data_IF_457604951472
#
_entry.id   IF_457604951472
#
_cell.length_a   1.000
_cell.length_b   1.000
_cell.length_c   1.000
_cell.angle_alpha   90.00
_cell.angle_beta   90.00
_cell.angle_gamma   90.00
#
_symmetry.space_group_name_H-M   'P 1'
#
loop_
_entity.id
_entity.type
_entity.pdbx_description
1 polymer ?
#
# COMPACT_ATOMS: atom_id res chain seq x y z
N UNK A 1 -19.69 -2.23 -10.53
CA UNK A 1 -20.23 -1.55 -10.08
C UNK A 1 -20.02 -0.53 -8.67
N UNK A 2 -20.36 1.05 -9.07
CA UNK A 2 -19.23 2.13 -8.33
C UNK A 2 -20.04 2.11 -7.00
N UNK A 3 -19.79 2.46 -6.29
CA UNK A 3 -19.51 2.96 -4.45
C UNK A 3 -19.50 3.40 -4.34
N UNK A 4 -20.52 4.53 -3.54
CA UNK A 4 -20.35 6.20 -3.24
C UNK A 4 -19.91 6.28 -1.66
N UNK A 5 -20.14 5.06 -0.83
CA UNK A 5 -19.74 5.14 0.58
C UNK A 5 -18.61 4.25 1.14
N UNK A 6 -17.74 5.17 0.96
CA UNK A 6 -16.53 4.27 1.81
C UNK A 6 -16.01 4.52 3.14
N UNK A 7 -15.19 4.37 3.76
CA UNK A 7 -14.43 3.89 4.82
C UNK A 7 -13.14 4.46 4.20
N UNK A 8 -12.27 5.40 4.86
CA UNK A 8 -10.79 6.00 4.35
C UNK A 8 -10.03 5.88 5.76
N UNK A 9 -9.21 5.37 5.94
CA UNK A 9 -8.65 6.00 6.90
C UNK A 9 -6.90 5.22 7.25
N UNK A 10 -6.36 6.08 8.27
CA UNK A 10 -5.04 5.62 8.36
C UNK A 10 -5.03 4.69 9.84
N UNK A 11 -4.26 3.80 9.02
CA UNK A 11 -4.17 2.61 10.45
C UNK A 11 -3.09 2.39 10.41
N UNK A 12 -2.43 1.47 11.72
CA UNK A 12 -1.05 1.01 12.12
C UNK A 12 -1.13 -0.58 11.31
N UNK A 13 -0.09 -1.04 10.03
CA UNK A 13 0.14 -2.27 10.09
C UNK A 13 1.62 -2.53 10.87
N UNK A 14 1.72 -3.99 10.49
CA UNK A 14 3.19 -4.77 11.31
C UNK A 14 3.95 -4.89 9.61
N UNK A 15 4.85 -3.73 9.68
CA UNK A 15 6.25 -3.86 8.33
C UNK A 15 7.05 -4.76 8.59
N UNK A 16 7.88 -4.09 7.61
CA UNK A 16 9.46 -5.36 7.85
C UNK A 16 9.82 -5.18 9.37
N UNK A 17 10.51 -6.59 9.58
CA UNK A 17 10.87 -7.55 11.34
C UNK A 17 10.00 -6.45 11.96
N UNK A 18 8.57 -6.38 11.79
CA UNK A 18 7.62 -6.34 12.83
C UNK A 18 7.42 -4.87 13.50
N UNK A 19 7.84 -4.02 12.60
CA UNK A 19 7.93 -2.20 13.16
C UNK A 19 6.23 -1.80 12.82
N UNK A 20 6.03 -0.82 13.10
CA UNK A 20 4.59 -0.48 13.00
C UNK A 20 4.83 0.42 12.32
N UNK A 21 4.30 0.68 10.95
CA UNK A 21 4.16 1.96 10.21
C UNK A 21 2.55 2.07 10.25
N UNK A 22 2.33 3.36 9.46
CA UNK A 22 1.14 3.92 8.83
C UNK A 22 1.17 3.45 7.82
N UNK A 23 -0.54 2.81 7.35
CA UNK A 23 -0.77 2.61 6.30
C UNK A 23 -1.87 3.50 6.05
N UNK A 24 -2.56 3.91 4.82
CA UNK A 24 -3.85 4.18 4.37
C UNK A 24 -4.71 2.97 4.08
N UNK A 25 -5.99 2.92 4.51
CA UNK A 25 -7.07 1.90 4.51
C UNK A 25 -8.34 2.55 3.51
N UNK A 26 -8.66 2.40 2.39
CA UNK A 26 -10.10 2.56 1.55
C UNK A 26 -11.17 1.43 1.69
N UNK A 27 -11.93 1.13 1.78
CA UNK A 27 -13.20 0.16 1.18
C UNK A 27 -14.58 0.92 1.54
N UNK A 28 -15.45 0.42 0.54
CA UNK A 28 -16.56 0.35 0.54
C UNK A 28 -17.09 -0.31 1.95
N UNK A 29 -18.26 1.10 1.84
CA UNK A 29 -19.01 0.93 2.97
C UNK A 29 -20.24 -0.48 3.37
N UNK A 30 -20.25 -1.32 3.31
CA UNK A 30 -21.78 -2.24 3.16
C UNK A 30 -20.71 -3.39 3.76
N UNK A 31 -21.36 -4.60 3.63
CA UNK A 31 -21.17 -6.19 4.08
C UNK A 31 -20.72 -7.05 3.18
N UNK A 32 -20.59 -6.38 1.95
CA UNK A 32 -19.77 -7.01 0.68
C UNK A 32 -18.59 -8.00 1.20
N UNK A 33 -17.90 -8.85 0.50
CA UNK A 33 -16.37 -9.21 0.50
C UNK A 33 -15.82 -8.69 -0.34
N UNK A 34 -14.70 -8.02 -0.73
CA UNK A 34 -13.70 -7.64 -1.89
C UNK A 34 -12.63 -8.00 -1.78
N UNK A 35 -12.38 -8.01 -2.95
CA UNK A 35 -10.47 -8.15 -3.48
C UNK A 35 -9.69 -7.29 -2.55
N UNK A 36 -8.59 -7.56 -2.47
CA UNK A 36 -7.55 -6.61 -1.96
C UNK A 36 -6.76 -6.03 -2.54
N UNK A 37 -6.35 -4.99 -2.43
CA UNK A 37 -5.19 -4.38 -3.35
C UNK A 37 -4.21 -3.55 -2.70
N UNK A 38 -3.02 -4.23 -2.52
CA UNK A 38 -1.96 -3.35 -2.09
C UNK A 38 -1.19 -2.15 -3.28
N UNK A 39 -1.52 -1.35 -2.50
CA UNK A 39 -0.41 0.47 -3.28
C UNK A 39 0.96 0.58 -3.23
N UNK A 40 1.35 -0.08 -4.22
CA UNK A 40 3.08 0.87 -4.00
C UNK A 40 2.70 2.27 -4.38
N UNK A 41 3.34 3.29 -3.70
CA UNK A 41 3.46 4.33 -4.20
C UNK A 41 4.47 4.99 -5.03
N UNK A 42 4.69 5.70 -5.74
CA UNK A 42 5.60 6.76 -6.41
C UNK A 42 6.20 7.47 -5.24
N UNK A 43 7.69 8.31 -5.97
CA UNK A 43 7.92 8.94 -5.30
C UNK A 43 7.19 10.43 -5.37
N UNK A 44 6.40 11.46 -4.39
CA UNK A 44 7.50 11.40 -2.96
C UNK A 44 6.62 10.49 -1.95
N UNK A 45 5.81 9.35 -2.31
CA UNK A 45 5.52 8.82 -1.62
C UNK A 45 3.88 9.47 -1.09
N UNK A 46 3.93 9.38 0.57
CA UNK A 46 2.92 9.49 1.70
C UNK A 46 2.35 10.72 1.31
N UNK A 47 1.19 10.79 0.04
CA UNK A 47 1.01 11.86 0.22
C UNK A 47 -0.43 12.23 -0.27
N UNK A 48 -1.73 13.07 -0.48
CA UNK A 48 -2.71 13.23 -0.87
C UNK A 48 -2.79 12.05 -2.28
N UNK A 49 -2.34 12.32 -3.15
CA UNK A 49 -2.51 11.91 -4.74
C UNK A 49 -2.70 9.96 -4.83
N UNK A 50 -1.69 9.65 -3.31
CA UNK A 50 -1.44 8.35 -3.32
C UNK A 50 -3.12 7.63 -2.16
N UNK A 51 -3.10 8.49 -1.42
CA UNK A 51 -4.74 8.11 -0.59
C UNK A 51 -5.63 8.57 -1.51
N UNK A 52 -5.55 9.10 -2.43
CA UNK A 52 -6.79 9.32 -3.80
C UNK A 52 -7.06 7.98 -4.58
N UNK A 53 -5.70 7.52 -4.78
CA UNK A 53 -5.84 6.48 -5.91
C UNK A 53 -6.17 5.11 -4.82
N UNK A 54 -6.37 5.07 -3.73
CA UNK A 54 -6.95 4.37 -2.52
C UNK A 54 -8.45 4.41 -2.69
N UNK A 55 -8.91 5.48 -2.24
CA UNK A 55 -10.24 5.68 -2.75
C UNK A 55 -10.94 5.34 -3.90
N UNK A 56 -10.24 5.29 -5.08
CA UNK A 56 -11.07 5.35 -6.19
C UNK A 56 -10.67 3.99 -6.56
N UNK A 57 -9.84 2.95 -5.46
CA UNK A 57 -9.95 1.63 -5.62
C UNK A 57 -11.11 0.93 -4.92
N UNK A 58 -11.42 1.56 -3.82
CA UNK A 58 -12.51 1.41 -2.84
C UNK A 58 -13.61 1.38 -3.81
N UNK A 59 -13.91 2.55 -4.39
CA UNK A 59 -14.92 3.23 -5.08
C UNK A 59 -15.86 2.16 -5.99
N UNK A 60 -14.31 1.27 -6.83
CA UNK A 60 -14.07 0.06 -7.85
C UNK A 60 -15.03 -0.89 -7.00
N UNK A 61 -14.91 -0.94 -6.01
CA UNK A 61 -15.65 -2.61 -5.11
C UNK A 61 -14.07 -3.28 -4.83
N UNK A 62 -12.63 -2.06 -4.16
CA UNK A 62 -11.49 -3.05 -3.46
C UNK A 62 -11.47 -2.73 -2.15
N UNK A 63 -10.45 -3.51 -1.49
CA UNK A 63 -10.41 -3.24 -0.10
C UNK A 63 -8.88 -2.60 -0.32
N UNK A 64 -8.72 -1.15 -0.45
CA UNK A 64 -7.42 -0.94 -1.28
C UNK A 64 -6.40 -0.19 0.42
N UNK A 65 -5.11 -0.52 0.17
CA UNK A 65 -4.43 -0.10 1.32
C UNK A 65 -2.79 0.36 0.79
N UNK A 66 -3.01 1.52 1.03
CA UNK A 66 -1.21 1.84 0.90
C UNK A 66 -0.06 2.16 1.93
N UNK A 67 0.45 1.47 1.78
CA UNK A 67 1.69 1.54 3.11
C UNK A 67 2.65 2.59 2.99
N UNK A 68 2.95 3.06 4.06
CA UNK A 68 3.71 4.46 4.36
C UNK A 68 5.27 4.07 4.08
N UNK A 69 5.86 3.47 2.44
CA UNK A 69 7.30 2.59 2.97
C UNK A 69 8.14 3.92 3.34
N UNK A 70 7.94 5.32 3.17
CA UNK A 70 8.88 6.35 3.79
C UNK A 70 8.94 6.78 5.26
N UNK A 71 7.75 5.79 6.07
CA UNK A 71 7.47 6.28 7.27
C UNK A 71 8.72 5.98 8.24
N UNK A 72 9.71 5.46 7.72
CA UNK A 72 11.20 5.68 8.82
C UNK A 72 12.09 6.84 8.72
N UNK A 73 11.82 7.27 7.20
CA UNK A 73 12.86 8.85 6.45
C UNK A 73 12.18 9.98 7.34
N UNK A 74 11.12 10.15 7.77
CA UNK A 74 10.07 11.60 7.73
C UNK A 74 10.74 12.15 9.52
N UNK A 75 11.34 13.38 9.03
CA UNK A 75 10.43 14.88 9.78
C UNK A 75 10.49 15.75 9.00
N UNK A 76 10.70 15.55 7.25
CA UNK A 76 10.31 16.94 6.80
C UNK A 76 8.84 16.43 6.03
N UNK A 77 8.91 17.47 4.99
CA UNK A 77 8.20 17.32 3.79
C UNK A 77 8.32 16.15 3.03
N UNK A 78 7.23 15.32 2.18
CA UNK A 78 6.98 14.43 1.33
C UNK A 78 8.27 14.86 -0.19
N UNK A 79 7.91 15.66 -0.64
CA UNK A 79 9.32 16.15 -1.76
C UNK A 79 10.76 16.15 -0.70
N UNK A 80 11.08 16.67 0.25
CA UNK A 80 12.22 16.73 0.86
C UNK A 80 12.66 15.05 1.44
N UNK A 81 12.26 14.18 1.66
CA UNK A 81 12.03 13.26 2.03
C UNK A 81 12.65 12.12 1.03
N UNK A 82 11.95 12.28 -0.11
CA UNK A 82 12.06 11.85 -1.45
C UNK A 82 13.03 12.47 -1.87
N UNK A 83 13.72 13.42 -1.81
CA UNK A 83 15.41 13.59 -2.54
C UNK A 83 16.13 13.37 -1.78
N UNK A 84 16.39 13.06 -0.12
CA UNK A 84 17.25 12.31 0.75
C UNK A 84 17.12 10.91 0.21
N UNK A 85 15.92 10.16 -0.15
CA UNK A 85 16.15 8.92 -0.45
C UNK A 85 16.54 8.83 -1.88
N UNK A 86 16.87 9.63 -2.88
CA UNK A 86 17.17 9.08 -4.13
C UNK A 86 18.48 9.39 -3.79
N UNK A 87 19.05 10.54 -2.97
CA UNK A 87 20.40 10.63 -2.56
C UNK A 87 21.02 9.85 -2.14
N UNK A 88 20.67 9.07 -1.11
CA UNK A 88 21.21 7.52 -0.38
C UNK A 88 20.69 6.18 -1.49
N UNK A 89 20.73 6.33 -2.44
CA UNK A 89 20.75 5.27 -3.33
C UNK A 89 19.28 4.57 -4.16
N UNK A 90 17.95 4.91 -3.08
CA UNK A 90 16.87 4.43 -2.71
C UNK A 90 16.40 4.17 -1.36
N UNK A 91 15.51 3.44 -1.69
CA UNK A 91 14.71 2.50 -0.41
C UNK A 91 15.48 1.48 -0.40
N UNK A 92 15.87 0.23 0.65
CA UNK A 92 16.20 -1.02 0.49
C UNK A 92 14.78 -1.76 0.38
N UNK A 93 15.96 -3.08 -0.70
CA UNK A 93 14.55 -3.95 -1.47
C UNK A 93 13.86 -4.46 -0.13
N UNK A 94 14.28 -5.06 0.90
CA UNK A 94 14.60 -6.00 1.89
C UNK A 94 13.45 -4.90 2.81
N UNK A 95 13.64 -3.95 3.06
CA UNK A 95 12.58 -2.97 3.78
C UNK A 95 11.30 -3.18 3.30
N UNK A 96 11.76 -2.42 1.96
CA UNK A 96 10.69 -1.81 1.11
C UNK A 96 9.41 -3.64 0.69
N UNK A 97 9.56 -4.44 0.67
CA UNK A 97 9.60 -5.67 -0.10
C UNK A 97 8.41 -6.54 1.87
N UNK A 98 9.46 -5.82 3.03
CA UNK A 98 8.70 -6.60 4.25
C UNK A 98 7.49 -5.46 4.67
N UNK A 99 7.78 -4.14 4.45
CA UNK A 99 6.69 -3.51 4.44
C UNK A 99 5.84 -3.95 3.61
N UNK A 100 5.69 -4.10 2.05
CA UNK A 100 4.79 -4.71 1.50
C UNK A 100 3.82 -6.13 1.33
N UNK A 101 4.81 -7.22 2.21
CA UNK A 101 4.17 -8.33 2.70
C UNK A 101 3.21 -7.94 4.21
N UNK A 102 3.66 -6.84 4.99
CA UNK A 102 3.19 -6.40 6.27
C UNK A 102 1.60 -5.93 5.32
N UNK A 103 1.15 -5.17 4.49
CA UNK A 103 0.07 -4.64 3.75
C UNK A 103 -0.21 -6.24 3.05
N UNK A 104 0.11 -7.29 2.75
CA UNK A 104 -0.55 -7.96 2.08
C UNK A 104 -1.11 -9.12 2.92
N UNK A 105 -0.14 -9.16 4.54
CA UNK A 105 -0.76 -10.09 5.51
C UNK A 105 -2.08 -9.57 6.27
N UNK A 106 -1.49 -7.67 6.37
CA UNK A 106 -3.14 -6.88 7.17
C UNK A 106 -3.92 -7.29 6.05
N UNK A 107 -4.44 -7.23 4.83
CA UNK A 107 -5.52 -7.16 3.71
C UNK A 107 -6.02 -8.59 4.37
N UNK A 108 -5.10 -9.37 4.63
CA UNK A 108 -5.92 -10.83 4.87
C UNK A 108 -6.16 -11.56 5.67
N UNK A 109 -6.08 -10.33 6.63
CA UNK A 109 -6.36 -10.04 8.61
C UNK A 109 -8.32 -10.13 8.53
N UNK A 110 -8.59 -9.06 7.22
CA UNK A 110 -9.80 -8.24 7.37
C UNK A 110 -10.63 -9.06 7.40
N UNK A 111 -11.92 -9.12 7.57
CA UNK A 111 -13.11 -9.71 7.95
C UNK A 111 -14.20 -9.51 6.57
N UNK A 112 -13.80 -8.49 5.67
CA UNK A 112 -14.24 -8.04 4.90
C UNK A 112 -13.64 -8.51 3.15
N UNK A 113 -12.30 -9.37 3.38
CA UNK A 113 -11.75 -9.31 2.51
C UNK A 113 -12.35 -11.13 1.83
N UNK A 114 -12.51 -11.39 0.81
CA UNK A 114 -12.88 -12.28 -0.11
C UNK A 114 -11.83 -13.25 -0.48
N UNK A 115 -10.45 -12.53 0.47
CA UNK A 115 -9.78 -14.07 0.54
C UNK A 115 -8.03 -13.77 -0.89
N UNK A 116 -8.91 -12.72 -2.13
CA UNK A 116 -7.93 -12.14 -2.47
C UNK A 116 -7.06 -10.88 -2.47
N UNK A 117 -5.73 -10.99 -3.13
CA UNK A 117 -5.16 -9.80 -3.22
C UNK A 117 -4.11 -9.56 -4.34
N UNK A 118 -4.09 -8.50 -4.93
CA UNK A 118 -3.46 -7.51 -5.87
C UNK A 118 -2.14 -6.97 -5.42
N UNK A 119 -1.22 -6.85 -6.05
CA UNK A 119 -0.59 -5.30 -6.00
C UNK A 119 -0.46 -4.85 -7.01
N UNK A 120 -0.29 -3.11 -6.79
CA UNK A 120 -0.03 -2.56 -8.24
C UNK A 120 1.24 -1.51 -7.81
N UNK A 121 1.78 -1.09 -8.73
CA UNK A 121 2.88 0.06 -8.31
C UNK A 121 2.82 0.53 -9.71
N UNK A 122 3.45 2.25 -9.75
CA UNK A 122 3.45 3.13 -10.45
C UNK A 122 4.67 4.25 -10.47
N UNK A 123 5.34 4.51 -11.40
CA UNK A 123 6.53 5.41 -11.44
C UNK A 123 7.54 4.60 -10.75
N UNK A 124 8.17 4.68 -9.87
CA UNK A 124 9.18 3.90 -8.62
C UNK A 124 8.53 2.83 -8.21
N UNK A 125 7.12 3.26 -7.85
CA UNK A 125 6.26 1.71 -7.44
C UNK A 125 6.73 0.52 -8.77
N UNK A 126 6.57 0.79 -9.93
CA UNK A 126 6.73 -0.27 -11.00
C UNK A 126 7.56 -1.38 -11.19
N UNK A 127 8.93 -1.21 -10.44
CA UNK A 127 9.83 -2.10 -10.32
C UNK A 127 9.93 -2.80 -8.70
N UNK A 128 8.98 -1.45 -7.77
CA UNK A 128 8.80 -2.68 -6.81
C UNK A 128 7.43 -3.79 -6.63
N UNK A 129 6.55 -3.44 -7.74
CA UNK A 129 5.61 -4.70 -7.51
C UNK A 129 5.99 -5.63 -9.07
N UNK A 130 7.21 -5.43 -9.57
CA UNK A 130 8.00 -6.48 -10.10
C UNK A 130 8.81 -7.44 -8.82
N UNK A 131 9.48 -6.41 -8.19
CA UNK A 131 10.18 -7.48 -6.98
C UNK A 131 9.04 -8.31 -5.97
N UNK A 132 7.72 -7.71 -6.37
CA UNK A 132 6.65 -7.81 -5.00
C UNK A 132 6.54 -9.33 -6.04
N UNK A 133 6.26 -9.64 -7.02
CA UNK A 133 5.88 -10.52 -7.93
C UNK A 133 7.09 -11.90 -7.29
N UNK A 134 8.29 -11.50 -7.62
CA UNK A 134 9.66 -12.48 -7.67
C UNK A 134 9.62 -12.80 -6.18
N UNK A 135 9.48 -12.16 -4.78
CA UNK A 135 9.98 -12.34 -3.26
C UNK A 135 8.36 -12.19 -2.69
N UNK A 136 7.35 -11.86 -2.85
CA UNK A 136 6.83 -12.04 -1.56
C UNK A 136 5.04 -13.23 -2.24
N UNK A 137 4.68 -13.27 -1.15
CA UNK A 137 3.86 -14.83 -0.90
C UNK A 137 2.24 -14.05 -0.37
N UNK A 138 1.25 -14.84 -1.28
CA UNK A 138 -0.34 -14.08 -0.94
C UNK A 138 -0.59 -13.39 -2.14
N UNK A 139 -0.04 -12.72 -2.96
CA UNK A 139 -0.34 -12.36 -4.60
C UNK A 139 -0.89 -13.06 -5.24
N UNK A 140 -2.34 -12.76 -5.40
CA UNK A 140 -3.28 -12.90 -6.73
C UNK A 140 -2.95 -12.78 -8.19
N UNK A 141 -2.47 -11.17 -8.53
CA UNK A 141 -2.44 -10.62 -9.58
C UNK A 141 -1.24 -9.71 -9.09
N UNK A 142 -0.47 -8.97 -9.88
CA UNK A 142 0.56 -7.79 -9.85
C UNK A 142 0.58 -7.33 -11.49
N UNK A 143 0.50 -5.62 -11.03
CA UNK A 143 0.20 -4.74 -11.99
C UNK A 143 1.06 -3.55 -11.97
#
# INVERSE_FOLDING_TARGET
MTYEAQIAETVLIRGHQGDQIDAYLARPLNALLYAGVVIIHHMPGWDGANKEIARRFAHHGYVAIVPNLHFREGKATPEENSASIRAAGGMPDDRTMGDVQGAIDYLRSLPYLNGKVGVIGYCSGGRQAYLAACTLRGLDAVV
#
